data_IF_037099480592
#
_entry.id   IF_037099480592
#
_cell.length_a   1.000
_cell.length_b   1.000
_cell.length_c   1.000
_cell.angle_alpha   90.00
_cell.angle_beta   90.00
_cell.angle_gamma   90.00
#
_symmetry.space_group_name_H-M   'P 1'
#
loop_
_entity.id
_entity.type
_entity.pdbx_description
1 polymer ?
#
# COMPACT_ATOMS: atom_id res chain seq x y z
N UNK A 1 12.19 32.72 2.58
CA UNK A 1 13.11 31.68 2.20
C UNK A 1 13.33 31.31 1.07
N UNK A 2 14.39 31.19 -0.10
CA UNK A 2 14.41 31.18 -1.46
C UNK A 2 14.57 29.67 -1.22
N UNK A 3 13.98 28.93 -1.90
CA UNK A 3 14.02 27.66 -2.79
C UNK A 3 14.45 27.13 -3.52
N UNK A 4 15.97 26.57 -2.88
CA UNK A 4 16.94 26.03 -3.78
C UNK A 4 16.55 24.82 -4.62
N UNK A 5 15.93 25.51 -5.88
CA UNK A 5 16.12 23.83 -7.10
C UNK A 5 16.98 22.82 -7.27
N UNK A 6 16.89 21.85 -7.16
CA UNK A 6 18.02 21.00 -7.31
C UNK A 6 18.22 20.85 -9.00
N UNK A 7 19.74 20.44 -9.12
CA UNK A 7 20.06 21.03 -10.86
C UNK A 7 19.69 19.49 -11.06
N UNK A 8 19.12 19.63 -12.61
CA UNK A 8 18.73 18.51 -13.23
C UNK A 8 19.62 17.20 -13.23
N UNK A 9 20.43 17.89 -13.56
CA UNK A 9 22.25 16.53 -13.71
C UNK A 9 21.98 16.03 -12.60
N UNK A 10 22.55 16.79 -11.46
CA UNK A 10 22.76 15.92 -10.33
C UNK A 10 21.32 15.11 -9.45
N UNK A 11 20.51 15.36 -9.95
CA UNK A 11 18.93 14.63 -9.94
C UNK A 11 19.40 13.71 -10.54
N UNK A 12 20.13 13.40 -11.92
CA UNK A 12 20.21 12.36 -12.81
C UNK A 12 21.14 11.00 -12.23
N UNK A 13 22.48 12.10 -11.82
CA UNK A 13 23.11 11.54 -11.03
C UNK A 13 22.71 10.25 -10.03
N UNK A 14 21.76 10.63 -8.91
CA UNK A 14 21.56 10.48 -7.90
C UNK A 14 20.45 8.96 -8.56
N UNK A 15 19.49 9.81 -9.06
CA UNK A 15 18.82 8.37 -10.26
C UNK A 15 19.40 7.23 -10.59
N UNK A 16 20.64 7.61 -11.42
CA UNK A 16 21.77 6.56 -11.99
C UNK A 16 21.89 5.76 -10.70
N UNK A 17 22.51 6.35 -9.71
CA UNK A 17 23.21 5.23 -8.58
C UNK A 17 21.65 4.58 -8.06
N UNK A 18 21.10 5.27 -7.81
CA UNK A 18 19.65 4.51 -7.01
C UNK A 18 19.23 3.19 -8.08
N UNK A 19 19.12 3.54 -9.09
CA UNK A 19 19.47 2.22 -10.55
C UNK A 19 19.88 1.35 -10.27
N UNK A 20 21.24 2.34 -10.01
CA UNK A 20 22.73 0.76 -9.89
C UNK A 20 22.08 0.06 -8.67
N UNK A 21 22.27 0.40 -7.65
CA UNK A 21 21.89 -0.44 -6.27
C UNK A 21 20.75 -0.74 -6.55
N UNK A 22 19.37 -0.62 -6.97
CA UNK A 22 18.23 -1.50 -6.96
C UNK A 22 18.72 -2.68 -8.32
N UNK A 23 19.06 -3.00 -9.20
CA UNK A 23 19.80 -3.59 -9.44
C UNK A 23 20.88 -4.83 -9.38
N UNK A 24 21.94 -4.12 -8.77
CA UNK A 24 22.92 -5.17 -7.61
C UNK A 24 21.92 -6.01 -6.54
N UNK A 25 21.05 -4.84 -5.95
CA UNK A 25 20.91 -5.62 -5.14
C UNK A 25 20.68 -4.68 -3.67
N UNK A 26 19.99 -4.32 -2.59
CA UNK A 26 19.82 -3.72 -1.59
C UNK A 26 20.61 -4.92 -0.63
N UNK A 27 21.33 -4.37 0.27
CA UNK A 27 21.99 -5.15 1.51
C UNK A 27 20.94 -6.24 2.11
N UNK A 28 20.67 -7.22 1.68
CA UNK A 28 20.14 -8.19 2.68
C UNK A 28 20.50 -8.42 4.30
N UNK A 29 21.71 -8.28 4.42
CA UNK A 29 21.97 -8.59 6.08
C UNK A 29 21.33 -7.16 6.57
N UNK A 30 21.47 -6.27 6.03
CA UNK A 30 21.55 -4.82 6.53
C UNK A 30 19.99 -4.28 6.22
N UNK A 31 19.13 -4.75 5.27
CA UNK A 31 17.71 -4.48 4.89
C UNK A 31 17.09 -5.67 4.54
N UNK A 32 16.96 -6.79 5.78
CA UNK A 32 16.65 -7.69 5.33
C UNK A 32 14.78 -7.63 4.57
N UNK A 33 14.23 -6.87 4.95
CA UNK A 33 12.66 -6.69 5.04
C UNK A 33 12.65 -6.11 4.19
N UNK A 34 12.73 -5.17 3.42
CA UNK A 34 12.76 -3.77 2.69
C UNK A 34 13.45 -4.49 1.24
N UNK A 35 14.43 -5.83 1.21
CA UNK A 35 15.10 -6.44 -0.23
C UNK A 35 14.16 -7.84 -0.06
N UNK A 36 13.36 -8.23 1.05
CA UNK A 36 12.21 -9.39 0.65
C UNK A 36 10.94 -8.71 -0.19
N UNK A 37 10.84 -7.57 0.54
CA UNK A 37 9.65 -6.68 -0.04
C UNK A 37 9.55 -6.13 -2.05
N UNK A 38 11.39 -5.78 -2.13
CA UNK A 38 11.71 -5.91 -3.47
C UNK A 38 11.22 -6.68 -4.24
N UNK A 39 11.55 -7.58 -3.88
CA UNK A 39 12.01 -9.18 -4.42
C UNK A 39 11.13 -9.64 -5.08
N UNK A 40 9.75 -9.78 -4.14
CA UNK A 40 8.30 -10.33 -4.60
C UNK A 40 7.98 -9.57 -5.47
N UNK A 41 7.42 -10.42 -6.77
CA UNK A 41 6.57 -10.38 -8.11
C UNK A 41 7.53 -8.88 -8.94
N UNK A 42 6.94 -8.28 -9.36
CA UNK A 42 7.46 -7.37 -10.02
C UNK A 42 8.08 -5.81 -9.88
N UNK A 43 8.36 -5.66 -8.48
CA UNK A 43 8.29 -4.16 -7.47
C UNK A 43 10.01 -4.09 -7.90
N UNK A 44 10.64 -4.67 -7.83
CA UNK A 44 11.88 -4.24 -8.25
C UNK A 44 12.02 -3.90 -9.80
N UNK A 45 11.65 -4.20 -10.80
CA UNK A 45 11.59 -3.95 -12.42
C UNK A 45 10.57 -3.16 -12.65
N UNK A 46 9.68 -2.90 -11.99
CA UNK A 46 8.61 -1.60 -11.86
C UNK A 46 9.46 -0.23 -10.92
N UNK A 47 10.26 -0.39 -9.92
CA UNK A 47 11.04 0.64 -9.60
C UNK A 47 11.67 1.12 -10.34
N UNK A 48 12.21 0.11 -10.70
CA UNK A 48 13.53 0.59 -12.36
C UNK A 48 13.18 1.19 -13.17
N UNK A 49 12.06 0.85 -13.77
CA UNK A 49 10.87 1.34 -14.60
C UNK A 49 10.86 2.80 -14.31
N UNK A 50 10.33 3.15 -13.18
CA UNK A 50 9.91 4.93 -12.96
C UNK A 50 11.34 5.46 -13.26
N UNK A 51 12.17 4.97 -12.28
CA UNK A 51 13.18 6.03 -11.89
C UNK A 51 13.93 6.19 -13.55
N UNK A 52 14.07 5.03 -14.46
CA UNK A 52 14.51 5.14 -15.67
C UNK A 52 13.24 6.29 -16.71
N UNK A 53 12.40 6.33 -16.07
CA UNK A 53 11.05 7.03 -16.69
C UNK A 53 11.77 8.57 -16.60
N UNK A 54 12.11 8.93 -15.49
CA UNK A 54 12.40 9.95 -14.50
C UNK A 54 14.15 10.67 -15.10
N UNK A 55 14.63 9.74 -15.44
CA UNK A 55 16.03 10.01 -16.14
C UNK A 55 16.19 10.43 -17.46
N UNK A 56 14.73 9.89 -18.17
CA UNK A 56 14.73 9.93 -19.76
C UNK A 56 14.10 11.13 -20.04
N UNK A 57 13.32 11.69 -19.32
CA UNK A 57 12.33 12.65 -19.22
C UNK A 57 12.27 14.39 -18.67
N UNK A 58 12.10 15.26 -19.26
CA UNK A 58 12.03 16.46 -18.31
C UNK A 58 11.10 16.57 -17.61
N UNK A 59 11.43 17.21 -16.25
CA UNK A 59 10.27 17.33 -15.00
C UNK A 59 9.27 18.01 -15.51
N UNK A 60 8.39 17.25 -14.98
CA UNK A 60 6.92 18.56 -15.13
C UNK A 60 6.80 19.39 -14.27
N UNK A 61 7.61 20.11 -13.09
CA UNK A 61 7.66 20.77 -12.24
C UNK A 61 8.33 20.46 -10.96
N UNK A 62 8.44 21.48 -9.79
CA UNK A 62 9.21 20.99 -9.07
C UNK A 62 8.51 21.45 -7.46
N UNK A 63 9.14 20.38 -6.69
CA UNK A 63 8.00 20.34 -5.51
C UNK A 63 9.38 20.30 -4.15
N UNK A 64 9.49 21.13 -3.04
CA UNK A 64 10.20 20.76 -1.98
C UNK A 64 11.49 20.74 -2.34
N UNK A 65 12.01 21.83 -3.62
CA UNK A 65 13.14 21.80 -3.76
C UNK A 65 13.83 20.75 -5.01
N UNK A 66 12.91 19.40 -4.99
CA UNK A 66 12.98 18.56 -5.76
C UNK A 66 12.37 17.92 -7.20
N UNK A 67 12.66 18.05 -8.33
CA UNK A 67 12.25 17.56 -9.86
C UNK A 67 11.12 16.66 -9.75
N UNK A 68 10.00 16.79 -10.31
CA UNK A 68 8.55 16.42 -10.23
C UNK A 68 8.08 15.81 -11.54
N UNK A 69 7.98 14.51 -11.77
CA UNK A 69 7.66 14.07 -13.24
C UNK A 69 6.41 13.61 -13.22
N UNK A 70 6.08 13.70 -14.36
CA UNK A 70 4.47 13.23 -14.11
C UNK A 70 4.15 12.04 -15.03
N UNK A 71 3.76 10.91 -14.35
CA UNK A 71 3.91 9.68 -14.99
C UNK A 71 2.66 8.79 -14.53
N UNK A 72 1.84 8.86 -15.94
CA UNK A 72 0.51 8.55 -16.16
C UNK A 72 0.48 7.06 -15.88
N UNK A 73 -0.02 6.06 -14.76
CA UNK A 73 -0.14 4.80 -14.42
C UNK A 73 -0.81 3.91 -15.96
N UNK A 74 -1.25 4.91 -16.74
CA UNK A 74 -2.05 3.92 -18.32
C UNK A 74 -0.81 4.06 -19.19
N UNK A 75 0.19 4.71 -18.75
CA UNK A 75 1.23 4.54 -19.72
C UNK A 75 2.03 3.43 -19.47
N UNK A 76 2.59 3.82 -18.02
CA UNK A 76 3.57 2.51 -17.02
C UNK A 76 2.66 1.05 -17.69
N UNK A 77 1.24 0.88 -17.71
CA UNK A 77 0.78 -0.59 -18.37
C UNK A 77 0.83 -0.41 -19.57
N UNK A 78 0.90 0.45 -20.20
CA UNK A 78 0.74 0.04 -22.19
C UNK A 78 2.20 0.15 -22.06
N UNK A 79 3.30 0.59 -21.98
CA UNK A 79 4.67 1.18 -22.39
C UNK A 79 5.66 -0.59 -21.55
N UNK A 80 4.82 -1.02 -20.28
CA UNK A 80 5.62 -2.29 -19.60
C UNK A 80 4.05 -3.33 -19.48
N UNK A 81 3.05 -3.13 -19.93
CA UNK A 81 2.44 -4.40 -19.46
C UNK A 81 2.05 -4.01 -18.16
N UNK A 82 1.08 -5.28 -17.50
CA UNK A 82 0.49 -5.55 -15.96
C UNK A 82 -1.18 -4.79 -16.06
N UNK A 83 -1.80 -5.34 -14.74
CA UNK A 83 -2.79 -4.68 -14.78
C UNK A 83 -2.67 -3.33 -13.91
N UNK A 84 -3.41 -2.00 -14.20
CA UNK A 84 -3.70 -1.22 -13.35
C UNK A 84 -3.25 -0.97 -11.69
N UNK A 85 -4.32 -1.78 -11.01
CA UNK A 85 -4.08 -2.59 -9.94
C UNK A 85 -2.57 -3.01 -9.48
N UNK A 86 -1.79 -3.51 -9.86
CA UNK A 86 -0.62 -3.69 -10.04
C UNK A 86 0.34 -3.01 -9.90
N UNK A 87 0.42 -1.78 -10.64
CA UNK A 87 0.95 -0.88 -11.19
C UNK A 87 0.99 0.34 -9.65
N UNK A 88 -0.50 0.53 -9.50
CA UNK A 88 -1.20 1.44 -8.04
C UNK A 88 -0.57 0.97 -6.39
N UNK A 89 -0.65 -0.97 -6.61
CA UNK A 89 0.06 -1.33 -5.30
C UNK A 89 1.35 -1.40 -5.04
N UNK A 90 2.23 -1.19 -6.36
CA UNK A 90 4.04 -1.28 -6.60
C UNK A 90 4.32 0.36 -6.17
N UNK A 91 3.21 1.24 -6.99
CA UNK A 91 3.35 2.52 -6.61
C UNK A 91 3.38 3.37 -5.12
N UNK A 92 2.22 2.60 -4.63
CA UNK A 92 1.75 2.83 -3.17
C UNK A 92 2.66 2.51 -1.92
N UNK A 93 3.06 0.90 -2.41
CA UNK A 93 4.14 0.25 -1.97
C UNK A 93 6.02 1.32 -1.45
N UNK A 94 6.16 1.73 -2.60
CA UNK A 94 7.23 2.77 -2.93
C UNK A 94 7.29 3.78 -2.13
N UNK A 95 5.83 4.77 -2.18
CA UNK A 95 5.66 5.78 -1.47
C UNK A 95 5.41 5.87 0.12
N UNK A 96 4.87 4.72 0.05
CA UNK A 96 4.55 4.57 1.65
C UNK A 96 5.92 3.94 2.77
N UNK A 97 7.29 3.54 1.65
CA UNK A 97 8.47 3.33 2.36
C UNK A 97 9.74 4.41 2.02
N UNK A 98 9.05 4.87 1.41
CA UNK A 98 9.67 6.64 0.99
C UNK A 98 10.66 6.43 -0.08
N UNK A 99 11.05 5.10 -0.81
CA UNK A 99 11.83 4.74 -1.90
C UNK A 99 10.99 5.72 -3.47
N UNK A 100 9.72 6.72 -2.98
CA UNK A 100 9.09 7.44 -4.03
C UNK A 100 8.46 8.52 -3.03
N UNK A 101 8.92 9.93 -3.69
CA UNK A 101 7.93 10.48 -3.32
C UNK A 101 6.71 10.81 -4.18
N UNK A 102 5.83 10.30 -3.58
CA UNK A 102 4.06 10.55 -4.41
C UNK A 102 3.43 11.67 -3.98
N UNK A 103 3.30 12.95 -4.72
CA UNK A 103 3.19 14.41 -4.96
C UNK A 103 1.52 14.35 -5.32
N UNK A 104 0.47 14.79 -4.49
CA UNK A 104 -0.73 14.32 -4.93
C UNK A 104 -1.03 16.12 -5.03
N UNK A 105 -1.71 16.80 -6.43
CA UNK A 105 -2.67 18.25 -5.85
C UNK A 105 -3.84 18.20 -5.42
N UNK A 106 -3.70 18.91 -4.44
CA UNK A 106 -5.05 18.91 -3.68
C UNK A 106 -5.23 20.95 -3.88
N UNK A 107 -6.68 20.74 -2.99
CA UNK A 107 -7.45 22.01 -3.47
C UNK A 107 -6.43 23.48 -3.04
N UNK A 108 -5.34 23.37 -1.78
CA UNK A 108 -4.82 23.91 -1.15
C UNK A 108 -2.88 24.00 -2.10
N UNK A 109 -2.85 23.46 -3.39
CA UNK A 109 -1.67 23.25 -3.75
C UNK A 109 -1.57 24.22 -4.20
N UNK A 110 -0.01 25.19 -3.90
CA UNK A 110 0.50 26.39 -3.74
C UNK A 110 1.24 26.02 -5.65
N UNK A 111 1.75 25.04 -5.68
CA UNK A 111 2.49 24.99 -7.41
C UNK A 111 1.50 25.05 -8.53
N UNK A 112 2.19 26.10 -9.24
CA UNK A 112 1.24 26.33 -10.54
C UNK A 112 0.74 25.26 -11.43
N UNK A 113 1.38 24.49 -11.67
CA UNK A 113 1.47 23.14 -12.34
C UNK A 113 0.54 22.74 -12.07
N UNK A 114 0.82 21.97 -10.61
CA UNK A 114 0.01 21.35 -10.14
C UNK A 114 -1.41 22.01 -9.87
N UNK A 115 -1.74 23.06 -9.62
CA UNK A 115 -2.65 23.45 -9.31
C UNK A 115 -3.28 23.67 -10.61
N UNK A 116 -3.21 23.70 -11.69
CA UNK A 116 -3.88 23.74 -12.74
C UNK A 116 -3.95 22.33 -13.04
N UNK A 117 -3.10 21.03 -12.69
CA UNK A 117 -3.76 19.88 -13.00
C UNK A 117 -4.73 19.51 -12.05
N UNK A 118 -5.29 19.76 -10.94
CA UNK A 118 -5.91 19.87 -10.29
C UNK A 118 -7.62 20.63 -10.74
N UNK A 119 -7.10 22.15 -10.94
CA UNK A 119 -8.15 22.82 -11.68
C UNK A 119 -8.82 22.12 -13.26
N UNK A 120 -8.19 21.40 -13.67
CA UNK A 120 -7.88 21.04 -15.68
C UNK A 120 -9.37 19.28 -14.68
N UNK A 121 -8.64 18.13 -13.72
CA UNK A 121 -9.41 17.65 -13.31
C UNK A 121 -10.70 17.51 -12.67
N UNK A 122 -10.78 18.66 -12.01
CA UNK A 122 -12.16 18.96 -11.44
C UNK A 122 -13.20 19.78 -12.37
N UNK A 123 -12.62 20.50 -13.49
CA UNK A 123 -13.70 21.02 -14.36
C UNK A 123 -13.87 19.40 -15.74
N UNK A 124 -12.96 18.98 -16.38
CA UNK A 124 -13.27 18.12 -17.20
C UNK A 124 -13.51 16.98 -16.76
N UNK A 125 -13.55 16.57 -15.58
CA UNK A 125 -13.86 14.94 -15.26
C UNK A 125 -15.01 15.45 -13.88
N UNK A 126 -15.46 16.18 -13.66
CA UNK A 126 -16.11 16.62 -12.59
C UNK A 126 -15.85 15.67 -11.01
N UNK A 127 -16.59 15.69 -9.83
CA UNK A 127 -16.66 14.59 -8.92
C UNK A 127 -15.75 13.50 -9.14
N UNK A 128 -15.61 12.78 -10.07
CA UNK A 128 -15.36 11.58 -9.91
C UNK A 128 -13.50 11.14 -10.44
N UNK A 129 -13.15 12.40 -11.33
CA UNK A 129 -11.90 12.69 -12.60
C UNK A 129 -10.63 12.89 -10.65
N UNK A 130 -9.90 11.94 -10.96
CA UNK A 130 -8.90 12.36 -9.75
C UNK A 130 -7.58 13.25 -10.48
N UNK A 131 -7.19 13.80 -9.85
CA UNK A 131 -5.78 14.77 -10.39
C UNK A 131 -4.87 14.05 -10.58
N UNK A 132 -4.13 14.19 -11.69
CA UNK A 132 -2.85 13.66 -11.96
C UNK A 132 -1.46 13.45 -10.83
N UNK A 133 -1.30 12.82 -10.47
CA UNK A 133 -0.30 12.26 -9.48
C UNK A 133 1.20 12.43 -10.22
N UNK A 134 2.01 13.47 -9.01
CA UNK A 134 3.34 14.07 -9.64
C UNK A 134 4.32 12.71 -9.08
N UNK A 135 5.37 12.33 -9.40
CA UNK A 135 6.70 11.65 -8.91
C UNK A 135 7.94 12.05 -8.53
N UNK A 136 8.41 12.17 -7.62
CA UNK A 136 10.22 12.27 -7.18
C UNK A 136 10.96 11.34 -7.00
N UNK A 137 11.85 11.46 -6.67
CA UNK A 137 12.72 10.22 -5.67
C UNK A 137 13.87 11.46 -5.18
N UNK A 138 14.36 10.88 -3.74
CA UNK A 138 15.27 11.09 -3.13
C UNK A 138 17.12 10.56 -3.56
N UNK A 139 18.00 10.79 -3.35
CA UNK A 139 19.03 9.40 -3.17
C UNK A 139 18.80 8.69 -2.13
N UNK A 140 19.16 7.93 -2.85
CA UNK A 140 18.85 6.04 -1.36
C UNK A 140 19.65 5.88 -1.05
N UNK A 141 20.39 7.06 -0.10
CA UNK A 141 21.24 6.90 1.27
C UNK A 141 21.41 6.07 1.98
N UNK A 142 22.48 5.60 3.27
CA UNK A 142 21.71 4.38 3.73
C UNK A 142 21.06 4.93 5.28
N UNK A 143 20.58 5.79 5.16
CA UNK A 143 19.79 6.57 6.79
C UNK A 143 18.62 6.77 5.58
N UNK A 144 17.66 6.96 4.26
CA UNK A 144 16.65 7.11 3.52
C UNK A 144 16.35 4.91 3.50
N UNK A 145 17.54 4.43 3.38
CA UNK A 145 17.14 2.83 3.33
C UNK A 145 17.10 2.24 4.59
N UNK A 146 17.42 2.85 5.90
CA UNK A 146 17.10 2.56 7.09
C UNK A 146 15.78 2.52 7.77
N UNK A 147 15.40 4.29 7.17
CA UNK A 147 14.09 4.68 7.16
C UNK A 147 13.06 3.14 6.34
N UNK A 148 13.44 3.47 5.26
CA UNK A 148 12.40 2.50 4.45
C UNK A 148 12.52 1.06 5.13
N UNK A 149 13.71 0.50 5.54
CA UNK A 149 13.25 -0.56 5.90
C UNK A 149 12.61 -0.53 6.81
N UNK A 150 12.28 -0.03 8.34
CA UNK A 150 11.76 0.63 9.40
C UNK A 150 10.38 0.56 9.32
N UNK A 151 9.87 1.20 8.03
CA UNK A 151 8.88 1.26 7.24
C UNK A 151 8.29 0.22 7.08
N UNK A 152 8.96 -0.67 5.85
CA UNK A 152 8.63 -2.00 5.70
C UNK A 152 8.43 -2.66 6.59
N UNK A 153 9.27 -2.88 7.93
CA UNK A 153 8.72 -3.89 9.16
C UNK A 153 7.91 -3.42 9.63
N UNK A 154 7.35 -2.40 9.67
CA UNK A 154 6.11 -1.52 10.50
C UNK A 154 4.84 -2.32 9.86
N UNK A 155 5.06 -2.16 8.72
CA UNK A 155 4.00 -3.20 7.80
C UNK A 155 3.49 -4.36 7.96
N UNK A 156 4.68 -4.71 7.99
CA UNK A 156 4.68 -6.43 7.91
C UNK A 156 4.51 -6.65 9.10
N UNK A 157 5.35 -6.21 10.36
CA UNK A 157 4.45 -6.65 11.56
C UNK A 157 3.21 -6.25 11.77
N UNK A 158 2.57 -5.05 11.73
CA UNK A 158 1.16 -4.96 11.50
C UNK A 158 0.43 -6.18 10.94
N UNK A 159 0.57 -6.68 9.63
CA UNK A 159 -0.27 -7.85 8.87
C UNK A 159 -0.54 -6.97 7.76
N UNK A 160 0.06 -5.84 7.33
CA UNK A 160 -0.31 -5.41 6.32
C UNK A 160 0.56 -6.57 4.50
N UNK A 161 -0.44 -6.55 3.90
CA UNK A 161 -0.30 -7.04 2.56
C UNK A 161 -0.13 -5.79 1.35
N UNK A 162 0.77 -5.82 0.75
CA UNK A 162 1.72 -5.18 -0.09
C UNK A 162 0.77 -4.80 -1.41
N UNK A 163 0.12 -6.39 -1.36
CA UNK A 163 -0.75 -6.58 -2.71
C UNK A 163 -1.92 -5.97 -3.36
N UNK A 164 -2.70 -5.45 -1.94
CA UNK A 164 -3.40 -4.43 -2.21
C UNK A 164 -3.77 -3.75 -1.40
N UNK A 165 -2.57 -2.56 -0.97
CA UNK A 165 -1.55 -1.46 -0.76
C UNK A 165 -3.10 0.03 -0.96
N UNK A 166 -3.34 0.20 0.09
CA UNK A 166 -4.83 1.41 -0.34
C UNK A 166 -4.78 2.12 1.12
N UNK A 167 -5.43 3.33 1.34
CA UNK A 167 -5.52 4.25 2.08
C UNK A 167 -5.83 3.77 3.78
N UNK A 168 -6.84 2.91 3.56
CA UNK A 168 -7.12 2.10 4.38
C UNK A 168 -6.22 1.28 5.30
N UNK A 169 -5.53 0.65 4.61
CA UNK A 169 -4.18 -0.13 5.06
C UNK A 169 -3.01 1.03 5.91
N UNK A 170 -2.67 1.88 5.15
CA UNK A 170 -2.18 3.06 5.59
C UNK A 170 -2.37 3.26 6.49
N UNK A 171 -3.83 3.75 7.19
CA UNK A 171 -4.98 4.35 8.42
C UNK A 171 -5.01 3.14 9.58
N UNK A 172 -4.66 2.13 8.87
CA UNK A 172 -4.52 0.81 10.04
C UNK A 172 -3.35 0.36 10.64
N UNK A 173 -2.23 1.41 10.16
CA UNK A 173 -1.36 1.20 10.52
C UNK A 173 -0.67 2.25 11.22
N UNK A 174 -0.50 3.81 10.00
CA UNK A 174 0.52 4.74 10.52
C UNK A 174 -1.07 5.65 11.04
N UNK A 175 -2.30 5.10 11.79
CA UNK A 175 -3.46 6.11 11.67
C UNK A 175 -4.21 7.11 10.77
N UNK A 176 -5.14 7.81 10.74
CA UNK A 176 -6.19 8.43 9.98
C UNK A 176 -5.34 9.99 9.68
N UNK A 177 -4.48 10.37 10.49
CA UNK A 177 -3.74 11.59 10.16
C UNK A 177 -2.43 10.76 8.41
N UNK A 178 -1.71 10.09 8.66
CA UNK A 178 -0.74 10.09 7.93
C UNK A 178 -1.78 9.55 6.78
N UNK A 179 -2.88 8.72 6.66
CA UNK A 179 -3.68 8.49 5.38
C UNK A 179 -4.22 9.42 5.07
N UNK A 180 -4.76 10.45 5.61
CA UNK A 180 -5.16 11.51 5.12
C UNK A 180 -4.02 12.52 4.46
N UNK A 181 -3.21 13.12 4.79
CA UNK A 181 -1.80 13.23 4.38
C UNK A 181 -1.36 12.67 2.71
N UNK A 182 -1.26 11.70 3.09
CA UNK A 182 -0.59 10.49 2.22
C UNK A 182 -1.66 10.50 0.60
N UNK A 183 -3.30 9.86 1.12
CA UNK A 183 -3.94 10.11 -0.12
C UNK A 183 -5.24 11.55 0.21
N UNK A 184 -4.55 12.60 0.34
CA UNK A 184 -5.27 13.77 0.31
C UNK A 184 -6.94 13.61 -0.23
N UNK A 185 -6.66 13.40 -1.87
CA UNK A 185 -8.04 13.88 -2.29
C UNK A 185 -8.54 11.90 -2.48
N UNK A 186 -8.40 11.12 -2.06
CA UNK A 186 -8.81 9.67 -2.24
C UNK A 186 -9.93 9.73 -1.01
N UNK A 187 -11.10 9.27 -1.70
CA UNK A 187 -12.58 8.78 -0.88
C UNK A 187 -12.11 7.63 -0.55
N UNK A 188 -12.41 7.88 1.21
CA UNK A 188 -12.73 6.68 2.07
C UNK A 188 -13.03 5.53 1.61
N UNK A 189 -13.03 4.41 2.31
CA UNK A 189 -13.15 3.12 2.05
C UNK A 189 -14.96 3.15 2.01
N UNK A 190 -15.11 2.76 0.13
CA UNK A 190 -16.71 2.89 -0.09
C UNK A 190 -17.80 1.48 1.32
N UNK A 191 -18.84 2.32 1.16
CA UNK A 191 -19.45 1.81 1.84
C UNK A 191 -19.77 0.46 1.56
N UNK A 192 -19.37 -0.45 0.45
CA UNK A 192 -18.95 -1.75 0.32
C UNK A 192 -17.80 -2.18 0.89
N UNK A 193 -16.79 -1.63 0.97
CA UNK A 193 -15.50 -2.05 1.52
C UNK A 193 -15.66 -1.82 3.03
N UNK A 194 -16.55 -1.18 3.76
CA UNK A 194 -16.84 -0.80 5.13
C UNK A 194 -17.38 -1.76 5.56
N UNK A 195 -18.57 -2.30 5.20
CA UNK A 195 -19.26 -3.38 5.43
C UNK A 195 -19.04 -4.79 4.88
N UNK A 196 -17.93 -5.11 4.02
CA UNK A 196 -16.91 -6.02 3.69
C UNK A 196 -16.54 -6.14 4.95
N UNK A 197 -15.72 -5.64 5.91
CA UNK A 197 -14.88 -6.05 6.45
C UNK A 197 -15.90 -6.31 8.60
N UNK A 198 -17.03 -5.07 8.29
CA UNK A 198 -17.93 -5.44 9.04
C UNK A 198 -18.24 -6.92 9.26
N UNK A 199 -18.85 -7.17 8.08
CA UNK A 199 -19.57 -8.68 8.00
C UNK A 199 -18.39 -9.70 8.24
N UNK A 200 -17.27 -9.62 8.16
CA UNK A 200 -15.82 -10.37 8.04
C UNK A 200 -15.66 -11.08 9.72
N UNK A 201 -15.47 -9.18 10.52
CA UNK A 201 -15.42 -9.44 12.09
C UNK A 201 -16.55 -9.91 12.70
N UNK A 202 -17.86 -9.74 12.00
CA UNK A 202 -19.20 -10.40 12.67
C UNK A 202 -18.80 -11.86 12.72
N UNK A 203 -18.75 -12.59 11.26
CA UNK A 203 -18.53 -13.73 11.35
C UNK A 203 -17.20 -14.23 11.99
N UNK A 204 -16.21 -13.65 12.53
CA UNK A 204 -15.44 -14.09 13.26
C UNK A 204 -15.92 -14.01 14.75
N UNK A 205 -16.55 -13.17 14.54
CA UNK A 205 -17.03 -12.94 16.49
C UNK A 205 -17.59 -14.26 16.61
N UNK A 206 -19.17 -14.37 15.95
CA UNK A 206 -19.94 -15.84 15.85
C UNK A 206 -19.28 -17.32 15.78
N UNK A 207 -18.19 -17.02 14.98
CA UNK A 207 -17.47 -18.43 15.15
C UNK A 207 -16.53 -18.87 16.52
N UNK A 208 -15.96 -18.28 16.98
CA UNK A 208 -15.28 -17.64 18.20
C UNK A 208 -16.02 -17.89 19.61
N UNK A 209 -17.22 -17.18 19.53
CA UNK A 209 -18.28 -17.65 20.50
C UNK A 209 -18.86 -18.92 20.83
N UNK A 210 -18.68 -19.74 19.16
CA UNK A 210 -19.30 -20.92 18.67
C UNK A 210 -18.41 -21.73 19.56
N UNK A 211 -17.22 -21.54 19.56
CA UNK A 211 -16.19 -22.40 19.24
C UNK A 211 -15.14 -22.71 19.59
N UNK A 212 -14.57 -20.96 20.12
CA UNK A 212 -13.51 -20.47 20.74
C UNK A 212 -12.25 -20.14 19.47
N UNK A 213 -12.51 -20.64 18.29
CA UNK A 213 -11.70 -20.00 17.31
C UNK A 213 -12.73 -19.85 16.49
N UNK A 214 -11.77 -19.32 14.74
CA UNK A 214 -12.51 -19.20 13.64
C UNK A 214 -11.44 -19.49 12.45
N UNK A 215 -11.87 -19.92 10.56
CA UNK A 215 -10.74 -20.45 9.93
C UNK A 215 -10.75 -19.11 9.25
N UNK A 216 -9.68 -18.21 8.59
CA UNK A 216 -9.83 -17.33 7.38
C UNK A 216 -10.94 -18.29 6.48
N UNK A 217 -11.00 -19.13 5.73
CA UNK A 217 -11.91 -19.24 4.72
C UNK A 217 -13.47 -19.65 5.00
N UNK A 218 -13.65 -19.79 6.97
CA UNK A 218 -15.10 -19.98 7.25
C UNK A 218 -15.36 -18.50 7.30
N UNK A 219 -14.79 -17.16 7.92
CA UNK A 219 -14.87 -16.47 7.96
C UNK A 219 -15.41 -15.63 6.67
N UNK A 220 -14.59 -15.47 5.42
CA UNK A 220 -14.83 -15.61 4.15
C UNK A 220 -15.81 -16.00 3.58
N UNK A 221 -16.33 -17.08 3.69
CA UNK A 221 -17.32 -17.70 3.13
C UNK A 221 -18.99 -17.26 4.00
N UNK A 222 -18.77 -17.44 5.15
CA UNK A 222 -19.90 -16.49 6.01
C UNK A 222 -20.50 -15.68 5.68
N UNK A 223 -19.27 -14.36 5.16
CA UNK A 223 -19.90 -13.10 5.05
C UNK A 223 -20.15 -12.96 3.74
N UNK A 224 -19.62 -13.65 2.99
CA UNK A 224 -19.89 -13.96 1.38
C UNK A 224 -21.79 -14.56 1.05
N UNK A 225 -21.79 -15.19 2.31
CA UNK A 225 -23.78 -15.73 2.14
C UNK A 225 -24.24 -13.79 2.27
N UNK A 226 -23.91 -13.22 2.84
CA UNK A 226 -24.33 -11.53 2.92
C UNK A 226 -24.56 -11.00 1.81
N UNK A 227 -23.63 -11.41 0.96
CA UNK A 227 -23.11 -10.84 -0.59
C UNK A 227 -24.31 -11.99 -1.79
N UNK A 228 -24.82 -12.47 -1.63
CA UNK A 228 -25.39 -13.60 -2.93
C UNK A 228 -25.59 -13.28 -4.09
N UNK A 229 -26.11 -12.05 -4.02
CA UNK A 229 -26.54 -11.08 -5.54
C UNK A 229 -26.03 -9.88 -5.35
N UNK A 230 -25.26 -9.64 -4.54
CA UNK A 230 -23.70 -8.39 -4.73
C UNK A 230 -22.32 -8.75 -5.28
N UNK A 231 -22.00 -8.69 -6.57
CA UNK A 231 -21.24 -8.75 -7.21
C UNK A 231 -19.70 -7.62 -6.36
N UNK A 232 -20.42 -6.63 -6.52
CA UNK A 232 -19.05 -5.27 -5.63
C UNK A 232 -18.95 -5.89 -4.27
N UNK A 233 -20.02 -6.12 -3.34
CA UNK A 233 -19.90 -6.91 -1.76
C UNK A 233 -18.76 -7.79 -1.97
N UNK A 234 -19.42 -8.66 -2.73
CA UNK A 234 -18.59 -10.22 -2.89
C UNK A 234 -17.09 -9.85 -3.46
N UNK A 235 -16.57 -9.02 -4.23
CA UNK A 235 -15.19 -8.43 -5.02
C UNK A 235 -14.77 -8.16 -3.19
N UNK A 236 -15.35 -6.92 -2.76
CA UNK A 236 -14.72 -6.31 -1.28
C UNK A 236 -14.65 -7.09 -0.43
N UNK A 237 -15.29 -8.26 0.00
CA UNK A 237 -15.21 -9.12 0.61
C UNK A 237 -13.71 -9.88 0.65
N UNK A 238 -13.58 -10.16 -0.65
CA UNK A 238 -12.25 -10.77 -1.11
C UNK A 238 -11.00 -10.06 -0.71
N UNK A 239 -10.99 -9.01 -1.20
CA UNK A 239 -9.83 -8.00 -1.31
C UNK A 239 -10.20 -7.75 0.38
N UNK A 240 -10.73 -7.73 1.57
CA UNK A 240 -10.25 -7.54 2.72
C UNK A 240 -9.98 -8.96 3.25
N UNK A 241 -10.56 -10.31 2.66
CA UNK A 241 -9.72 -11.50 3.19
C UNK A 241 -8.79 -11.03 2.69
N UNK A 242 -7.56 -10.64 1.87
CA UNK A 242 -6.02 -10.92 1.49
C UNK A 242 -5.90 -10.02 2.80
N UNK A 243 -6.05 -9.07 2.90
CA UNK A 243 -5.60 -8.38 4.54
C UNK A 243 -6.00 -8.93 6.05
N UNK A 244 -6.24 -10.25 5.97
CA UNK A 244 -6.88 -10.82 7.12
C UNK A 244 -6.15 -10.62 8.59
N UNK A 245 -4.75 -10.66 8.14
CA UNK A 245 -4.02 -10.12 9.10
C UNK A 245 -3.79 -9.18 9.65
N UNK A 246 -3.87 -8.26 8.92
CA UNK A 246 -4.49 -6.80 9.20
C UNK A 246 -5.32 -6.42 10.41
N UNK A 247 -6.45 -6.69 9.43
CA UNK A 247 -7.78 -6.77 10.32
C UNK A 247 -8.08 -7.36 11.72
N UNK A 248 -7.28 -8.88 11.82
CA UNK A 248 -7.60 -9.41 12.77
C UNK A 248 -6.65 -8.57 14.01
N UNK A 249 -5.73 -7.98 13.31
CA UNK A 249 -4.54 -7.81 14.63
C UNK A 249 -5.13 -6.07 14.86
N UNK A 250 -5.72 -5.44 13.48
CA UNK A 250 -6.34 -4.08 14.68
C UNK A 250 -7.77 -4.26 15.25
N UNK A 251 -8.00 -5.74 15.34
CA UNK A 251 -9.48 -5.51 16.00
C UNK A 251 -9.29 -6.34 17.19
N UNK A 252 -8.03 -6.60 17.56
CA UNK A 252 -7.52 -7.49 18.70
C UNK A 252 -7.18 -8.87 18.99
N UNK A 253 -7.54 -9.32 17.69
CA UNK A 253 -7.97 -10.87 17.55
C UNK A 253 -5.96 -11.15 17.29
N UNK A 254 -5.87 -12.79 17.25
CA UNK A 254 -4.66 -13.02 17.23
C UNK A 254 -4.96 -14.14 15.88
N UNK A 255 -3.94 -13.97 14.64
CA UNK A 255 -4.00 -14.26 13.14
C UNK A 255 -2.85 -15.16 13.04
N UNK A 256 -2.80 -16.68 12.58
CA UNK A 256 -1.94 -17.26 12.00
C UNK A 256 -1.89 -18.34 11.70
N UNK A 257 -0.89 -19.14 11.08
CA UNK A 257 -1.03 -20.00 10.84
C UNK A 257 -1.57 -21.40 11.87
N UNK A 258 -2.34 -22.57 11.99
CA UNK A 258 -2.52 -23.18 12.86
C UNK A 258 -1.42 -24.49 13.77
N UNK A 259 -0.85 -24.27 14.64
CA UNK A 259 -0.04 -25.04 15.17
C UNK A 259 -0.27 -26.01 15.27
N UNK A 260 0.91 -27.44 15.46
CA UNK A 260 0.23 -28.66 16.08
C UNK A 260 -0.69 -29.00 16.95
N UNK A 261 -0.76 -28.34 18.14
CA UNK A 261 -1.41 -28.15 19.18
C UNK A 261 -2.54 -27.81 19.12
N UNK A 262 -3.07 -26.68 18.17
CA UNK A 262 -4.10 -26.45 17.96
C UNK A 262 -5.04 -26.75 17.31
N UNK A 263 -4.21 -27.82 16.01
CA UNK A 263 -5.02 -28.52 15.09
C UNK A 263 -5.45 -29.70 15.99
N UNK A 264 -4.74 -30.26 16.79
CA UNK A 264 -4.96 -31.60 17.62
C UNK A 264 -6.00 -30.90 18.44
N UNK A 265 -6.41 -29.89 19.30
CA UNK A 265 -7.19 -29.81 19.89
C UNK A 265 -8.41 -29.12 19.67
N UNK A 266 -8.57 -29.02 18.12
CA UNK A 266 -9.96 -27.95 17.82
C UNK A 266 -10.15 -28.94 16.42
N UNK A 267 -9.50 -30.30 15.71
CA UNK A 267 -9.30 -31.01 14.64
C UNK A 267 -9.83 -30.32 13.46
N UNK A 268 -8.45 -29.07 13.74
CA UNK A 268 -8.20 -28.29 12.36
C UNK A 268 -7.09 -29.06 11.14
N UNK A 269 -7.24 -29.11 10.17
CA UNK A 269 -6.42 -29.76 8.78
C UNK A 269 -5.10 -28.87 8.88
N UNK A 270 -4.44 -29.35 8.31
CA UNK A 270 -3.05 -29.03 8.08
C UNK A 270 -2.95 -27.77 7.36
N UNK A 271 -2.22 -26.35 7.33
CA UNK A 271 -1.95 -25.66 6.19
C UNK A 271 -3.31 -24.59 6.29
N UNK A 272 -3.89 -25.05 7.39
CA UNK A 272 -5.10 -23.59 7.31
C UNK A 272 -4.89 -23.20 8.45
N UNK A 273 -5.05 -21.31 8.38
CA UNK A 273 -5.27 -20.01 8.90
C UNK A 273 -6.00 -20.21 9.97
N UNK A 274 -5.53 -20.11 11.07
CA UNK A 274 -6.59 -19.80 12.17
C UNK A 274 -6.63 -18.05 12.99
N UNK A 275 -7.57 -17.79 13.66
CA UNK A 275 -7.91 -16.69 14.15
C UNK A 275 -8.39 -17.24 15.61
N UNK A 276 -8.01 -16.78 16.19
CA UNK A 276 -7.78 -16.92 18.04
C UNK A 276 -8.83 -15.41 18.62
N UNK A 277 -9.28 -15.69 19.94
CA UNK A 277 -9.66 -14.45 20.49
C UNK A 277 -8.81 -13.38 20.93
N UNK A 278 -9.00 -12.37 21.67
CA UNK A 278 -8.16 -11.57 22.05
C UNK A 278 -7.01 -11.84 23.03
N UNK A 279 -6.08 -11.86 23.30
CA UNK A 279 -5.27 -12.70 24.78
C UNK A 279 -5.51 -11.58 25.70
N UNK A 280 -6.21 -11.95 26.72
CA UNK A 280 -6.90 -11.12 28.01
C UNK A 280 -5.28 -10.89 28.97
N UNK A 281 -4.58 -9.59 28.48
CA UNK A 281 -3.45 -9.67 29.65
C UNK A 281 -4.34 -10.38 30.57
N UNK A 282 -3.19 -11.37 31.40
CA UNK A 282 -3.10 -11.54 32.57
C UNK A 282 -3.31 -10.49 33.76
N UNK A 283 -4.12 -10.60 34.51
CA UNK A 283 -3.92 -9.06 35.53
C UNK A 283 -3.35 -9.57 36.63
#
# INVERSE_FOLDING_TARGET
>A
MSITYLDISIFNAFVASNMNLIRTGIDEEKYPVLSSCLSRGKRKTNLLRMLRYMRGHEPATYHGGLPCFKIPVEYLRVSYGGASETWQSHIAFFGAVGLLEEVRPGKDTVNPVMAEAYRKAKEEGGKRTRPQTFFSCQEYTPELLTVAEAKAKEYIDAGASFAHFRKDTMRDVEGEKAANIFYQDTRDASDQAKKARKLILEAIAAAIEAKGYCLKDEAIKAARMHAKRNKKLSAAITRAGEQMKLLCTSNGYTYGRSKKEQREAYGIPCGKSIILPPVKPEI
#
